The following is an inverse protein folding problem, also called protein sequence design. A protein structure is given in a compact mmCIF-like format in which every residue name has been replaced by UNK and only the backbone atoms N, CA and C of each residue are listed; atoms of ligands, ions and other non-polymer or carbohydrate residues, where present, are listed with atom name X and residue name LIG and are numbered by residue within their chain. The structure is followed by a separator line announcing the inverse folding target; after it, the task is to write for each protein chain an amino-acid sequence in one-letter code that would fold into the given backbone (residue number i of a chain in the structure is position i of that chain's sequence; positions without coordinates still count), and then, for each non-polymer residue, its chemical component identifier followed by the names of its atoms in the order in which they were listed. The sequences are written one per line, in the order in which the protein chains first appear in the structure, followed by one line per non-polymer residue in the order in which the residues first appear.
data_IF_553489551644
#
_entry.id   IF_553489551644
#
_cell.length_a   1.000
_cell.length_b   1.000
_cell.length_c   1.000
_cell.angle_alpha   90.00
_cell.angle_beta   90.00
_cell.angle_gamma   90.00
#
_symmetry.space_group_name_H-M   'P 1'
#
loop_
_entity.id
_entity.type
_entity.pdbx_description
1 polymer ?
#
# COMPACT_ATOMS: atom_id res chain seq x y z
N UNK A 1 25.82 -42.77 -18.20
CA UNK A 1 24.56 -41.35 -17.86
C UNK A 1 24.93 -40.13 -17.16
N UNK A 2 25.48 -39.20 -17.47
CA UNK A 2 25.84 -38.26 -16.17
C UNK A 2 24.66 -37.79 -15.84
N UNK A 3 24.18 -37.75 -14.89
CA UNK A 3 22.86 -36.62 -14.71
C UNK A 3 23.54 -35.34 -14.28
N UNK A 4 22.76 -34.81 -15.14
CA UNK A 4 23.08 -33.36 -15.19
C UNK A 4 22.95 -32.69 -13.76
N UNK A 5 24.06 -32.23 -13.11
CA UNK A 5 23.71 -31.38 -11.76
C UNK A 5 22.86 -30.20 -12.15
N UNK A 6 21.46 -30.36 -11.81
CA UNK A 6 20.48 -29.74 -11.50
C UNK A 6 21.37 -28.27 -10.97
N UNK A 7 21.60 -27.01 -11.29
CA UNK A 7 21.93 -26.62 -10.94
C UNK A 7 21.37 -25.84 -10.08
N UNK A 8 21.28 -25.35 -8.85
CA UNK A 8 20.42 -24.81 -7.67
C UNK A 8 20.32 -23.46 -8.23
N UNK A 9 18.88 -23.45 -9.00
CA UNK A 9 18.56 -21.81 -9.17
C UNK A 9 17.94 -20.92 -7.75
N UNK A 10 18.54 -19.86 -7.99
CA UNK A 10 18.18 -18.95 -6.51
C UNK A 10 16.84 -18.96 -6.23
N UNK A 11 16.29 -19.38 -5.16
CA UNK A 11 14.89 -19.95 -4.81
C UNK A 11 14.45 -18.42 -4.39
N UNK A 12 13.24 -17.66 -4.79
CA UNK A 12 12.93 -16.83 -4.20
C UNK A 12 12.50 -17.04 -2.97
N UNK A 13 13.29 -16.01 -1.74
CA UNK A 13 12.78 -16.60 -0.52
C UNK A 13 11.54 -16.03 -0.32
N UNK A 14 10.49 -17.11 0.80
CA UNK A 14 9.30 -17.29 0.83
C UNK A 14 9.25 -16.10 1.76
N UNK A 15 8.48 -15.24 1.86
CA UNK A 15 8.08 -13.85 3.08
C UNK A 15 6.67 -14.59 3.83
N UNK A 16 7.08 -14.18 5.21
CA UNK A 16 6.32 -14.49 6.21
C UNK A 16 5.36 -13.12 6.74
N UNK A 17 3.66 -13.95 7.12
CA UNK A 17 3.21 -13.29 7.63
C UNK A 17 3.85 -13.03 9.30
N UNK A 18 3.78 -11.89 10.08
CA UNK A 18 4.17 -11.68 11.49
C UNK A 18 3.27 -11.30 11.95
N UNK A 19 2.07 -10.85 11.50
CA UNK A 19 0.59 -10.05 12.17
C UNK A 19 -0.29 -10.53 11.33
N UNK A 20 -1.49 -10.96 11.72
CA UNK A 20 -2.71 -10.36 10.94
C UNK A 20 -3.81 -9.79 12.03
N UNK A 21 -4.43 -8.75 11.39
CA UNK A 21 -5.65 -8.54 12.11
C UNK A 21 -7.08 -9.20 11.15
N UNK A 22 -7.43 -10.16 11.64
CA UNK A 22 -7.99 -11.25 11.01
C UNK A 22 -9.46 -10.71 10.62
N UNK A 23 -10.43 -10.04 11.52
CA UNK A 23 -11.73 -9.65 11.22
C UNK A 23 -11.50 -8.58 10.22
N UNK A 24 -10.65 -8.00 9.97
CA UNK A 24 -10.63 -7.20 8.54
C UNK A 24 -9.47 -7.27 8.01
N UNK A 25 -9.21 -8.31 7.98
CA UNK A 25 -8.32 -9.04 6.96
C UNK A 25 -7.16 -8.35 6.22
N UNK A 26 -6.57 -7.66 7.03
CA UNK A 26 -4.68 -7.33 6.86
C UNK A 26 -4.23 -8.15 7.45
N UNK A 27 -3.01 -8.27 6.48
CA UNK A 27 -1.56 -9.18 7.25
C UNK A 27 -0.04 -7.74 7.40
N UNK A 28 0.32 -8.16 7.82
CA UNK A 28 1.77 -7.74 7.86
C UNK A 28 3.02 -8.85 7.81
N UNK A 29 3.91 -8.69 6.51
CA UNK A 29 4.39 -9.36 5.96
C UNK A 29 6.05 -8.98 6.74
N UNK A 30 6.99 -10.21 7.07
CA UNK A 30 8.17 -9.79 7.50
C UNK A 30 9.28 -8.96 6.70
N UNK A 31 9.26 -8.50 5.33
CA UNK A 31 9.66 -7.69 5.02
C UNK A 31 9.82 -6.21 4.43
N UNK A 32 8.43 -5.86 5.26
CA UNK A 32 8.12 -4.57 5.62
C UNK A 32 9.03 -3.84 5.96
N UNK A 33 9.37 -2.19 5.88
CA UNK A 33 10.15 -1.77 6.22
C UNK A 33 9.31 -1.32 8.02
N UNK A 34 10.46 -0.91 9.00
CA UNK A 34 10.49 -0.86 10.31
C UNK A 34 9.07 0.10 10.57
N UNK A 35 9.35 1.18 9.58
CA UNK A 35 8.30 2.51 9.44
C UNK A 35 6.57 2.00 9.62
N UNK A 36 6.54 1.25 8.64
CA UNK A 36 5.25 0.59 8.11
C UNK A 36 4.57 -0.88 9.16
N UNK A 37 5.64 -1.39 9.76
CA UNK A 37 5.36 -2.06 10.87
C UNK A 37 4.88 -1.61 12.70
N UNK A 38 5.58 -0.15 12.23
CA UNK A 38 4.60 0.47 13.56
C UNK A 38 3.47 1.30 13.16
N UNK A 39 3.46 1.39 12.09
CA UNK A 39 2.14 1.87 11.52
C UNK A 39 1.05 1.03 11.59
N UNK A 40 1.17 -0.19 11.36
CA UNK A 40 0.36 -1.19 11.59
C UNK A 40 0.14 -1.80 13.19
N UNK A 41 1.07 -1.35 13.84
CA UNK A 41 0.69 -1.74 14.89
C UNK A 41 -0.26 -0.60 15.66
N UNK A 42 -0.17 0.28 15.30
CA UNK A 42 -1.29 1.49 15.31
C UNK A 42 -2.32 1.56 14.84
N UNK A 43 -2.87 0.90 13.33
CA UNK A 43 -3.87 0.03 13.14
C UNK A 43 -4.39 -0.30 13.48
N UNK A 44 -3.86 -1.55 14.28
CA UNK A 44 -4.28 -2.88 14.85
C UNK A 44 -4.70 -1.68 16.37
N UNK A 45 -4.30 -1.18 17.08
CA UNK A 45 -4.52 -0.40 18.51
C UNK A 45 -5.93 -0.03 17.98
N UNK A 46 -6.19 0.64 16.60
CA UNK A 46 -7.53 2.08 16.25
C UNK A 46 -8.32 0.87 16.41
N UNK A 47 -8.00 -0.60 15.84
CA UNK A 47 -9.39 -1.40 15.41
C UNK A 47 -9.50 -2.34 16.45
N UNK A 48 -8.84 -2.39 17.65
CA UNK A 48 -9.07 -3.16 18.61
C UNK A 48 -9.64 -2.69 20.28
N UNK A 49 -10.54 -1.20 19.64
CA UNK A 49 -10.85 -0.28 20.50
C UNK A 49 -12.52 -0.79 20.30
N UNK A 50 -13.16 -0.47 21.87
CA UNK A 50 -14.33 -1.28 21.59
C UNK A 50 -15.02 -0.57 20.97
N UNK A 51 -15.63 0.72 20.50
CA UNK A 51 -15.61 1.39 19.70
C UNK A 51 -14.78 2.14 18.74
N UNK A 52 -14.77 1.63 17.35
CA UNK A 52 -13.55 2.14 16.26
C UNK A 52 -14.14 3.27 15.77
N UNK A 53 -13.79 4.34 15.98
CA UNK A 53 -13.29 5.63 15.05
C UNK A 53 -13.36 5.25 13.65
N UNK A 54 -14.60 5.68 13.00
CA UNK A 54 -14.12 5.62 11.77
C UNK A 54 -13.36 7.00 10.68
N UNK A 55 -13.20 8.14 11.49
CA UNK A 55 -11.99 8.82 11.40
C UNK A 55 -10.43 8.31 11.84
N UNK A 56 -10.47 7.81 12.50
CA UNK A 56 -9.15 7.50 13.17
C UNK A 56 -8.62 6.33 12.02
N UNK A 57 -9.45 5.49 11.74
CA UNK A 57 -9.26 4.17 11.14
C UNK A 57 -8.83 4.82 9.69
N UNK A 58 -9.87 5.64 8.67
CA UNK A 58 -9.52 5.81 7.28
C UNK A 58 -8.50 7.01 7.09
N UNK A 59 -7.84 7.82 8.08
CA UNK A 59 -6.87 7.85 8.44
C UNK A 59 -5.50 7.59 8.46
N UNK A 60 -5.17 6.49 9.31
CA UNK A 60 -4.48 5.58 9.18
C UNK A 60 -4.05 4.86 7.91
N UNK A 61 -5.77 4.40 7.60
CA UNK A 61 -5.62 3.38 6.36
C UNK A 61 -4.73 4.11 4.84
N UNK A 62 -5.37 5.47 5.53
CA UNK A 62 -4.93 6.10 4.24
C UNK A 62 -2.74 7.29 4.15
N UNK A 63 -2.21 6.89 5.45
CA UNK A 63 -1.34 7.09 5.81
C UNK A 63 -0.54 5.87 5.42
N UNK A 64 -0.72 5.35 5.62
CA UNK A 64 -0.30 3.53 5.51
C UNK A 64 -0.29 3.11 3.89
N UNK A 65 -1.55 3.43 3.18
CA UNK A 65 -1.41 3.34 1.34
C UNK A 65 -0.28 4.37 1.06
N UNK A 66 -0.48 5.33 1.08
CA UNK A 66 0.63 6.43 0.72
C UNK A 66 1.58 5.90 0.88
N UNK A 67 2.21 5.67 2.36
CA UNK A 67 3.33 5.18 1.98
C UNK A 67 4.03 3.65 1.82
N UNK A 68 3.29 2.63 1.75
CA UNK A 68 3.37 1.19 1.05
C UNK A 68 3.27 1.46 -0.51
N UNK A 69 2.24 2.01 -1.40
CA UNK A 69 2.55 2.65 -2.19
C UNK A 69 3.23 3.33 -3.43
N UNK A 70 3.65 4.32 -2.64
CA UNK A 70 4.39 5.09 -3.12
C UNK A 70 6.06 4.90 -2.40
N UNK A 71 6.32 4.40 -1.90
CA UNK A 71 7.57 3.43 -1.63
C UNK A 71 7.93 2.68 -2.56
N UNK A 72 9.00 2.63 -3.53
CA UNK A 72 9.34 1.38 -4.15
C UNK A 72 10.13 0.89 -3.98
N UNK A 73 11.44 1.53 -3.36
CA UNK A 73 12.67 0.70 -2.24
C UNK A 73 12.48 -0.95 -2.46
N UNK A 74 11.55 -1.08 -1.20
CA UNK A 74 10.90 -2.53 -1.00
C UNK A 74 10.22 -3.30 -1.94
N UNK A 75 9.90 -2.74 -3.18
CA UNK A 75 9.30 -3.48 -4.68
C UNK A 75 10.54 -4.62 -4.88
N UNK A 76 9.82 -5.74 -5.09
CA UNK A 76 10.75 -6.70 -5.76
C UNK A 76 10.31 -6.69 -7.08
N UNK A 77 9.65 -6.22 -8.10
CA UNK A 77 9.22 -6.10 -9.38
C UNK A 77 8.00 -4.87 -9.33
N UNK A 78 7.50 -4.43 -10.87
CA UNK A 78 6.84 -3.56 -11.62
C UNK A 78 5.72 -3.99 -10.63
N UNK A 79 5.19 -5.60 -10.59
CA UNK A 79 4.15 -6.32 -10.04
C UNK A 79 3.54 -6.40 -9.22
N UNK A 80 5.13 -5.79 -7.78
CA UNK A 80 4.63 -5.98 -6.67
C UNK A 80 4.16 -4.47 -6.58
N UNK A 81 3.04 -4.52 -6.47
CA UNK A 81 2.48 -3.10 -6.10
C UNK A 81 1.99 -3.00 -4.50
N UNK A 82 2.64 -2.19 -3.68
CA UNK A 82 2.07 -1.42 -2.51
C UNK A 82 0.85 -1.07 -2.25
N UNK A 83 0.25 -1.55 -0.94
CA UNK A 83 -1.55 -0.62 -0.46
C UNK A 83 -2.14 -1.63 -1.58
N UNK A 84 -2.20 -2.89 -1.53
CA UNK A 84 -3.02 -3.55 -2.31
C UNK A 84 -4.25 -3.78 -1.41
N UNK A 85 -4.16 -4.15 -0.53
CA UNK A 85 -4.70 -4.68 0.90
C UNK A 85 -5.93 -3.29 1.37
N UNK A 86 -5.87 -2.20 0.79
CA UNK A 86 -6.56 -1.45 1.09
C UNK A 86 -7.57 -1.27 0.23
N UNK A 87 -7.37 -1.94 -0.68
CA UNK A 87 -7.84 -1.57 -2.41
C UNK A 87 -9.62 -2.08 -2.37
N UNK A 88 -10.63 -1.57 -2.83
CA UNK A 88 -11.74 -2.00 -2.74
C UNK A 88 -11.60 -3.44 -3.93
N UNK A 89 -11.76 -4.56 -3.59
CA UNK A 89 -11.84 -5.52 -4.58
C UNK A 89 -12.40 -5.69 -6.02
N UNK A 90 -13.33 -5.01 -5.78
CA UNK A 90 -13.95 -4.72 -7.50
C UNK A 90 -12.85 -3.72 -8.49
N UNK A 91 -12.52 -2.77 -7.91
CA UNK A 91 -11.47 -1.93 -8.10
C UNK A 91 -10.06 -2.64 -8.59
N UNK A 92 -9.73 -3.57 -7.98
CA UNK A 92 -8.17 -3.94 -7.72
C UNK A 92 -7.76 -4.17 -9.05
N UNK A 93 -8.35 -5.10 -9.98
CA UNK A 93 -8.28 -4.91 -11.65
C UNK A 93 -7.71 -3.91 -12.13
N UNK A 94 -8.24 -2.80 -12.24
CA UNK A 94 -7.71 -1.32 -13.24
C UNK A 94 -6.45 -0.91 -12.14
N UNK A 95 -6.80 -0.61 -10.88
CA UNK A 95 -5.59 -0.33 -10.08
C UNK A 95 -4.34 -1.47 -10.17
N UNK A 96 -4.41 -2.28 -10.27
CA UNK A 96 -3.00 -2.98 -10.59
C UNK A 96 -2.55 -2.83 -12.31
N UNK A 97 -3.40 -2.36 -13.06
CA UNK A 97 -3.22 -2.14 -14.68
C UNK A 97 -2.41 -0.94 -14.60
N UNK A 98 -3.51 0.03 -14.02
CA UNK A 98 -2.60 1.58 -13.97
C UNK A 98 -1.55 1.73 -13.18
N UNK A 99 -1.68 0.97 -12.22
CA UNK A 99 -0.37 1.30 -10.90
C UNK A 99 0.93 0.96 -11.76
N UNK A 100 0.70 -0.63 -12.71
CA UNK A 100 2.04 -1.12 -13.72
C UNK A 100 2.27 -0.16 -14.55
N UNK A 101 1.38 0.07 -15.31
CA UNK A 101 2.15 1.64 -16.79
C UNK A 101 1.91 2.88 -16.35
N UNK A 102 1.75 3.09 -15.03
CA UNK A 102 2.35 4.78 -14.44
C UNK A 102 3.28 4.41 -13.44
N UNK A 103 3.01 4.72 -12.06
CA UNK A 103 4.14 4.95 -11.19
C UNK A 103 4.85 3.96 -11.01
N UNK A 104 4.49 2.60 -11.50
CA UNK A 104 5.42 1.42 -11.44
C UNK A 104 6.05 1.07 -12.45
N UNK A 105 6.03 2.23 -13.74
CA UNK A 105 6.69 1.11 -14.89
C UNK A 105 8.27 1.42 -15.10
N UNK A 106 8.68 1.42 -14.63
CA UNK A 106 10.20 1.73 -14.69
C UNK A 106 10.96 0.33 -13.39
N UNK A 107 10.20 0.51 -12.55
CA UNK A 107 10.95 -0.37 -11.40
C UNK A 107 11.42 -1.83 -12.22
N UNK A 108 12.46 -1.34 -11.69
CA UNK A 108 13.46 -2.84 -12.28
C UNK A 108 13.16 -4.19 -11.05
N UNK A 109 13.55 -5.67 -11.70
CA UNK A 109 13.67 -6.61 -10.88
C UNK A 109 14.77 -6.57 -9.82
N UNK A 110 14.24 -7.23 -8.27
CA UNK A 110 15.26 -7.30 -7.19
C UNK A 110 14.34 -8.69 -6.75
N UNK A 111 14.23 -9.48 -7.72
CA UNK A 111 13.87 -10.79 -6.61
C UNK A 111 14.87 -11.27 -6.21
N UNK A 112 16.25 -11.57 -6.44
CA UNK A 112 17.66 -11.84 -5.98
C UNK A 112 17.99 -10.79 -5.51
N UNK A 113 17.60 -9.74 -4.79
CA UNK A 113 18.58 -9.01 -4.45
C UNK A 113 19.84 -8.11 -5.28
N UNK A 114 19.73 -8.54 -6.49
CA UNK A 114 20.67 -7.77 -6.99
C UNK A 114 20.88 -6.29 -7.85
N UNK A 115 19.38 -5.81 -7.70
CA UNK A 115 18.97 -4.44 -8.19
C UNK A 115 19.76 -3.58 -7.78
N UNK A 116 20.55 -2.39 -8.99
CA UNK A 116 21.68 -1.67 -8.50
C UNK A 116 20.50 0.04 -8.62
N UNK A 117 19.36 -0.13 -8.92
CA UNK A 117 18.56 1.17 -9.73
C UNK A 117 17.66 1.66 -7.88
N UNK A 118 18.41 2.67 -7.75
CA UNK A 118 17.58 3.31 -6.92
C UNK A 118 16.47 3.97 -6.75
N UNK A 119 15.32 3.63 -5.31
CA UNK A 119 13.87 4.05 -5.56
C UNK A 119 14.07 4.48 -4.22
N UNK A 120 12.35 5.85 -4.67
CA UNK A 120 11.98 6.46 -3.53
C UNK A 120 11.60 5.66 -2.61
N UNK A 121 12.07 6.01 -1.43
CA UNK A 121 11.53 5.73 -0.28
C UNK A 121 10.33 7.07 0.22
N UNK A 122 8.80 6.88 0.57
CA UNK A 122 8.55 7.78 1.47
C UNK A 122 8.85 8.49 2.97
N UNK A 123 9.01 9.17 2.99
CA UNK A 123 9.32 9.69 4.73
C UNK A 123 8.53 9.86 5.45
N UNK A 124 7.40 11.49 5.09
CA UNK A 124 6.58 11.66 6.11
C UNK A 124 5.12 11.75 5.21
N UNK A 125 4.06 11.40 5.63
CA UNK A 125 2.76 11.64 4.86
C UNK A 125 2.03 12.27 5.89
N UNK A 126 1.82 13.43 4.89
CA UNK A 126 0.41 14.82 5.74
C UNK A 126 -0.63 14.81 5.49
N UNK A 127 -1.67 14.51 6.27
CA UNK A 127 -3.07 14.38 5.85
C UNK A 127 -3.70 15.51 5.98
N UNK A 128 -3.99 16.29 4.81
CA UNK A 128 -4.19 17.87 4.81
C UNK A 128 -5.95 17.85 4.86
N UNK A 129 -6.34 17.15 4.17
CA UNK A 129 -7.69 17.36 4.73
C UNK A 129 -8.42 15.90 4.82
N UNK A 130 -9.37 15.52 5.99
CA UNK A 130 -9.64 14.28 6.06
C UNK A 130 -12.21 14.43 6.58
N UNK A 131 -12.60 14.92 4.59
CA UNK A 131 -13.36 15.09 4.57
C UNK A 131 -14.65 13.77 4.48
N UNK A 132 -16.34 13.92 5.16
CA UNK A 132 -17.06 12.94 4.94
C UNK A 132 -17.75 13.02 3.85
N UNK A 133 -18.12 12.04 2.75
CA UNK A 133 -18.42 12.43 1.29
C UNK A 133 -19.40 11.47 1.74
N UNK A 134 -20.13 11.10 0.47
CA UNK A 134 -20.36 9.86 -0.24
C UNK A 134 -19.74 9.61 -1.56
N UNK A 135 -19.76 8.41 -1.87
CA UNK A 135 -19.08 7.83 -3.30
C UNK A 135 -20.36 6.73 -4.05
N UNK A 136 -20.37 6.85 -5.21
CA UNK A 136 -20.97 5.67 -6.08
C UNK A 136 -20.29 5.48 -7.03
N UNK A 137 -19.62 3.95 -6.58
CA UNK A 137 -19.08 2.74 -7.27
C UNK A 137 -19.65 1.47 -8.23
N UNK A 138 -19.77 1.67 -9.53
CA UNK A 138 -20.36 0.64 -9.82
C UNK A 138 -22.19 0.80 -9.62
N UNK A 139 -22.71 1.81 -10.00
CA UNK A 139 -24.49 2.09 -9.23
C UNK A 139 -24.30 1.63 -7.33
N UNK A 140 -23.62 1.15 -7.21
CA UNK A 140 -23.41 1.36 -5.29
C UNK A 140 -23.10 2.71 -5.04
N UNK A 141 -24.20 3.44 -3.82
CA UNK A 141 -23.75 4.49 -2.91
C UNK A 141 -23.06 3.76 -1.85
N UNK A 142 -22.13 4.08 -1.49
CA UNK A 142 -21.38 4.21 -0.23
C UNK A 142 -21.07 5.67 0.88
N UNK A 143 -21.03 5.47 2.20
CA UNK A 143 -20.69 6.29 3.01
C UNK A 143 -19.05 6.65 2.46
N UNK A 144 -18.59 7.37 2.75
CA UNK A 144 -16.91 7.62 2.44
C UNK A 144 -16.19 8.69 3.20
N UNK A 145 -14.67 8.90 3.03
CA UNK A 145 -14.25 10.17 3.16
C UNK A 145 -13.14 10.68 1.51
N UNK A 146 -13.55 11.75 2.14
CA UNK A 146 -12.00 12.26 0.80
C UNK A 146 -11.18 12.86 1.74
N UNK A 147 -9.98 12.12 1.68
CA UNK A 147 -8.57 12.40 1.57
C UNK A 147 -7.37 12.62 0.79
N UNK A 148 -7.37 14.22 1.29
CA UNK A 148 -6.05 14.81 0.45
C UNK A 148 -4.91 14.61 1.27
N UNK A 149 -3.93 14.42 0.50
CA UNK A 149 -2.57 13.88 1.29
C UNK A 149 -1.05 14.49 0.49
N UNK A 150 -0.36 14.81 1.09
CA UNK A 150 0.81 15.53 0.90
C UNK A 150 1.91 14.42 1.22
N UNK A 151 3.38 14.05 0.71
CA UNK A 151 4.59 13.26 1.27
C UNK A 151 5.33 13.85 0.94
N UNK A 152 6.43 13.54 1.10
CA UNK A 152 8.07 13.88 0.87
C UNK A 152 8.83 12.59 1.10
N UNK A 153 9.87 12.62 0.17
CA UNK A 153 10.85 11.40 0.03
C UNK A 153 12.27 11.58 1.06
N UNK A 154 12.62 10.44 1.26
CA UNK A 154 13.71 10.40 1.90
C UNK A 154 15.16 11.25 1.42
N UNK A 155 15.01 10.99 0.14
CA UNK A 155 16.48 11.63 -0.65
C UNK A 155 15.65 12.45 -1.80
N UNK A 156 15.95 13.56 -1.71
CA UNK A 156 16.15 15.02 -2.56
C UNK A 156 16.23 14.79 -4.13
N UNK A 157 16.57 13.40 -4.34
CA UNK A 157 17.16 13.46 -5.78
C UNK A 157 15.69 13.03 -6.57
N UNK A 158 14.47 12.25 -5.52
CA UNK A 158 12.98 12.54 -6.06
C UNK A 158 11.74 13.14 -5.41
N UNK A 159 12.57 14.16 -5.51
CA UNK A 159 11.36 15.65 -5.27
C UNK A 159 10.69 16.21 -6.77
N UNK A 160 11.20 15.46 -7.74
CA UNK A 160 10.27 15.02 -8.97
C UNK A 160 9.10 14.23 -9.08
N UNK A 161 8.91 13.67 -7.96
CA UNK A 161 7.83 12.38 -8.26
C UNK A 161 7.29 12.87 -8.07
N UNK A 162 5.98 12.10 -7.83
CA UNK A 162 4.63 12.41 -7.70
C UNK A 162 4.31 12.56 -6.01
N UNK A 163 3.93 13.91 -5.24
CA UNK A 163 4.08 13.89 -4.22
C UNK A 163 2.52 14.40 -3.47
N UNK A 164 1.22 14.27 -4.04
CA UNK A 164 0.43 14.78 -3.46
C UNK A 164 -0.79 13.47 -4.07
N UNK A 165 -1.98 13.59 -3.81
CA UNK A 165 -3.01 12.51 -3.77
C UNK A 165 -4.66 13.09 -3.16
N UNK A 166 -5.16 12.43 -3.81
CA UNK A 166 -6.53 12.61 -3.29
C UNK A 166 -7.21 11.21 -3.19
N UNK A 167 -7.63 10.76 -2.20
CA UNK A 167 -8.14 9.13 -2.31
C UNK A 167 -9.58 9.41 -1.23
N UNK A 168 -10.12 8.83 -1.94
CA UNK A 168 -11.54 8.35 -1.80
C UNK A 168 -11.55 6.48 -1.04
N UNK A 169 -11.70 7.24 0.06
CA UNK A 169 -11.92 5.51 0.93
C UNK A 169 -13.39 5.29 0.97
N UNK A 170 -14.12 4.53 0.88
CA UNK A 170 -15.90 3.53 1.25
C UNK A 170 -15.32 2.49 2.25
N UNK A 171 -16.89 2.83 3.06
CA UNK A 171 -17.14 1.95 3.38
C UNK A 171 -17.80 0.75 3.66
N UNK A 172 -17.48 -0.70 3.60
CA UNK A 172 -18.02 -1.59 3.16
C UNK A 172 -17.94 -2.36 4.13
N UNK A 173 -19.24 -2.88 5.12
CA UNK A 173 -19.39 -3.33 6.14
C UNK A 173 -18.71 -2.59 7.67
N UNK A 174 -17.57 -3.47 7.91
CA UNK A 174 -16.46 -2.79 9.06
C UNK A 174 -15.66 -2.26 8.67
N UNK A 175 -15.10 -2.50 7.52
CA UNK A 175 -13.80 -1.96 6.07
C UNK A 175 -14.14 -0.90 5.48
N UNK A 176 -12.95 -0.16 5.70
CA UNK A 176 -12.94 0.75 4.73
C UNK A 176 -11.57 0.35 3.38
N UNK A 177 -11.90 0.82 2.77
CA UNK A 177 -11.16 0.14 1.27
C UNK A 177 -10.97 1.51 0.03
N UNK A 178 -10.38 1.19 -0.48
CA UNK A 178 -9.78 2.80 -1.57
C UNK A 178 -10.50 2.24 -2.68
N UNK A 179 -11.18 3.40 -3.31
CA UNK A 179 -12.16 3.24 -4.46
C UNK A 179 -11.54 3.92 -5.46
N UNK A 180 -11.09 5.01 -5.28
CA UNK A 180 -10.05 5.96 -6.26
C UNK A 180 -8.54 6.90 -5.21
N UNK A 181 -7.95 6.98 -6.43
CA UNK A 181 -6.74 7.33 -6.02
C UNK A 181 -6.85 8.91 -7.29
N UNK A 182 -6.45 9.81 -6.95
CA UNK A 182 -6.40 11.14 -7.86
C UNK A 182 -5.15 11.35 -7.84
#
# INVERSE_FOLDING_TARGET
VKVADKQNEPKVKEVKVLKSIEEYGYELKENKPEKYKKMFKELEDILRKDTVSDEEYVKKAAEMFVYDFYSLEDKTAKTDVGGVNFVLPEALPNFLANAEDTYYKYVESNLYGERKQILPIVDTVTLVSTTPTEYVYNTKKYTAYEIKTTWTYTDTKFSNYQSSATLIFVKDGIKFYLAELQ
#
